data_IF_521349001957
#
_entry.id   IF_521349001957
#
_cell.length_a   1.000
_cell.length_b   1.000
_cell.length_c   1.000
_cell.angle_alpha   90.00
_cell.angle_beta   90.00
_cell.angle_gamma   90.00
#
_symmetry.space_group_name_H-M   'P 1'
#
loop_
_entity.id
_entity.type
_entity.pdbx_description
1 polymer ?
#
# COMPACT_ATOMS: atom_id res chain seq x y z
N UNK A 1 -9.68 -18.18 -18.95
CA UNK A 1 -10.05 -16.70 -18.77
C UNK A 1 -10.07 -16.46 -16.96
N UNK A 2 -9.44 -15.12 -16.73
CA UNK A 2 -9.73 -15.22 -15.66
C UNK A 2 -10.73 -13.94 -15.21
N UNK A 3 -11.55 -14.47 -14.21
CA UNK A 3 -12.48 -13.36 -13.71
C UNK A 3 -12.13 -13.20 -12.47
N UNK A 4 -12.65 -11.78 -11.90
CA UNK A 4 -12.54 -11.14 -10.91
C UNK A 4 -14.00 -10.92 -10.47
N UNK A 5 -14.18 -11.31 -9.20
CA UNK A 5 -15.54 -10.66 -8.78
C UNK A 5 -15.51 -10.63 -7.33
N UNK A 6 -16.89 -9.33 -7.01
CA UNK A 6 -15.87 -9.01 -5.75
C UNK A 6 -17.59 -9.30 -5.32
N UNK A 7 -17.10 -9.43 -4.17
CA UNK A 7 -18.10 -10.21 -3.20
C UNK A 7 -19.41 -9.17 -2.64
N UNK A 8 -21.03 -9.60 -3.31
CA UNK A 8 -22.12 -8.63 -2.77
C UNK A 8 -21.96 -7.79 -1.47
N UNK A 9 -21.69 -8.28 -0.15
CA UNK A 9 -21.54 -7.74 1.06
C UNK A 9 -20.97 -6.73 1.01
N UNK A 10 -19.83 -6.74 0.69
CA UNK A 10 -18.29 -6.05 -0.14
C UNK A 10 -18.69 -4.78 -1.25
N UNK A 11 -19.48 -5.16 -1.63
CA UNK A 11 -19.95 -4.13 -2.67
C UNK A 11 -21.14 -3.01 -2.32
N UNK A 12 -21.78 -3.89 -1.16
CA UNK A 12 -23.06 -2.65 -0.32
C UNK A 12 -21.73 -1.88 0.55
N UNK A 13 -21.40 -2.53 1.58
CA UNK A 13 -20.20 -1.17 1.93
C UNK A 13 -19.42 -0.44 1.64
N UNK A 14 -18.42 -0.72 0.48
CA UNK A 14 -17.22 0.02 -0.34
C UNK A 14 -18.31 0.11 -1.68
N UNK A 15 -18.97 0.90 -1.90
CA UNK A 15 -19.63 1.10 -3.05
C UNK A 15 -18.69 1.87 -4.15
N UNK A 16 -17.44 2.59 -3.65
CA UNK A 16 -16.48 3.19 -4.30
C UNK A 16 -15.59 2.25 -4.66
N UNK A 17 -15.06 1.05 -4.15
CA UNK A 17 -14.26 0.48 -4.92
C UNK A 17 -13.93 -0.33 -6.19
N UNK A 18 -12.79 -0.10 -6.75
CA UNK A 18 -12.34 -0.48 -7.95
C UNK A 18 -11.39 -1.36 -7.42
N UNK A 19 -11.38 -2.82 -8.27
CA UNK A 19 -10.18 -3.57 -8.43
C UNK A 19 -9.77 -3.82 -9.90
N UNK A 20 -8.46 -4.00 -9.51
CA UNK A 20 -7.83 -4.36 -11.11
C UNK A 20 -6.78 -5.57 -10.68
N UNK A 21 -6.33 -6.20 -11.78
CA UNK A 21 -5.91 -7.53 -12.24
C UNK A 21 -4.67 -7.28 -13.68
N UNK A 22 -3.69 -7.74 -13.37
CA UNK A 22 -3.05 -7.75 -14.12
C UNK A 22 -1.93 -8.62 -14.42
N UNK A 23 -2.05 -9.19 -15.74
CA UNK A 23 -1.58 -10.79 -15.67
C UNK A 23 -0.59 -11.07 -16.91
N UNK A 24 0.61 -10.46 -16.25
CA UNK A 24 2.25 -10.47 -17.12
C UNK A 24 2.39 -11.86 -17.20
N UNK A 25 3.53 -11.95 -18.11
CA UNK A 25 4.94 -13.41 -18.06
C UNK A 25 6.24 -11.96 -18.30
N UNK A 26 6.71 -12.30 -17.17
CA UNK A 26 7.68 -11.23 -16.62
C UNK A 26 9.39 -12.31 -16.31
N UNK A 27 10.53 -11.47 -16.52
CA UNK A 27 11.52 -12.26 -15.79
C UNK A 27 11.68 -11.32 -14.56
N UNK A 28 11.89 -11.91 -13.22
CA UNK A 28 11.81 -11.01 -12.28
C UNK A 28 13.45 -11.27 -11.91
N UNK A 29 13.99 -9.83 -11.45
CA UNK A 29 15.85 -9.85 -11.07
C UNK A 29 15.56 -9.21 -9.67
N UNK A 30 16.70 -8.79 -9.45
CA UNK A 30 17.69 -7.76 -8.09
C UNK A 30 17.38 -6.76 -8.47
N UNK A 31 16.66 -5.85 -7.60
CA UNK A 31 16.37 -4.31 -7.91
C UNK A 31 17.41 -3.87 -7.85
N UNK A 32 17.67 -2.53 -9.12
CA UNK A 32 18.51 -2.35 -9.32
C UNK A 32 18.86 -0.99 -8.76
N UNK A 33 19.95 -0.24 -8.85
CA UNK A 33 20.66 1.04 -7.72
C UNK A 33 19.42 2.16 -8.54
N UNK A 34 19.45 2.11 -9.91
CA UNK A 34 18.45 3.63 -9.92
C UNK A 34 16.93 3.52 -9.67
N UNK A 35 16.43 1.89 -9.42
CA UNK A 35 15.10 1.77 -9.09
C UNK A 35 15.06 2.78 -7.48
N UNK A 36 16.28 1.99 -6.73
CA UNK A 36 16.33 2.42 -5.16
C UNK A 36 16.33 3.76 -5.07
N UNK A 37 16.96 4.05 -5.97
CA UNK A 37 17.35 6.17 -6.36
C UNK A 37 15.58 6.15 -6.07
N UNK A 38 15.58 5.87 -6.62
CA UNK A 38 13.81 6.32 -7.02
C UNK A 38 12.88 6.19 -5.80
N UNK A 39 12.86 4.96 -5.36
CA UNK A 39 12.32 4.44 -4.09
C UNK A 39 12.42 5.40 -2.75
N UNK A 40 14.32 5.98 -2.91
CA UNK A 40 14.26 6.82 -1.72
C UNK A 40 14.06 8.18 -1.72
N UNK A 41 13.75 8.51 -2.87
CA UNK A 41 13.33 9.72 -3.34
C UNK A 41 11.98 9.96 -2.57
N UNK A 42 11.19 8.86 -2.96
CA UNK A 42 10.09 8.29 -2.50
C UNK A 42 9.69 8.37 -1.06
N UNK A 43 10.33 7.73 -0.51
CA UNK A 43 10.85 7.67 1.31
C UNK A 43 10.84 9.20 1.83
N UNK A 44 11.61 9.99 0.89
CA UNK A 44 12.32 11.46 1.22
C UNK A 44 10.84 12.24 1.17
N UNK A 45 10.53 12.03 0.18
CA UNK A 45 8.89 12.90 0.49
C UNK A 45 8.02 12.65 1.46
N UNK A 46 7.90 11.13 1.90
CA UNK A 46 6.79 11.12 2.73
C UNK A 46 7.37 11.39 3.91
N UNK A 47 8.94 11.42 4.69
CA UNK A 47 9.41 12.29 5.43
C UNK A 47 9.20 13.72 5.83
N UNK A 48 9.19 14.03 4.69
CA UNK A 48 8.93 15.50 4.51
C UNK A 48 7.57 15.96 5.28
N UNK A 49 6.45 15.16 4.27
CA UNK A 49 5.01 15.46 4.37
C UNK A 49 4.70 14.94 5.61
N UNK A 50 4.58 13.87 5.99
CA UNK A 50 3.77 12.79 7.32
C UNK A 50 4.76 12.90 8.56
N UNK A 51 4.09 12.49 9.45
CA UNK A 51 4.79 12.05 10.90
C UNK A 51 4.28 10.94 10.94
N UNK A 52 4.58 9.68 12.01
CA UNK A 52 3.68 9.00 12.10
C UNK A 52 2.11 8.25 12.79
N UNK A 53 2.09 9.74 12.82
CA UNK A 53 0.95 10.15 13.40
C UNK A 53 -0.20 10.90 13.08
N UNK A 54 0.25 11.98 11.35
CA UNK A 54 -0.43 12.07 10.53
C UNK A 54 -0.47 11.37 9.05
N UNK A 55 0.14 10.25 8.95
CA UNK A 55 -0.10 9.58 7.96
C UNK A 55 -1.22 8.46 8.01
N UNK A 56 -1.98 8.16 8.86
CA UNK A 56 -3.10 8.23 9.16
C UNK A 56 -4.05 9.33 8.10
N UNK A 57 -3.77 10.01 7.90
CA UNK A 57 -4.66 10.55 7.23
C UNK A 57 -4.26 11.29 5.61
N UNK A 58 -3.52 10.28 5.18
CA UNK A 58 -3.00 10.44 3.84
C UNK A 58 -4.35 10.00 3.24
N UNK A 59 -4.86 10.42 2.09
CA UNK A 59 -5.98 9.70 1.35
C UNK A 59 -6.64 8.69 0.64
N UNK A 60 -5.49 7.57 0.79
CA UNK A 60 -5.58 6.16 0.60
C UNK A 60 -5.75 5.00 1.57
N UNK A 61 -5.13 5.90 2.98
CA UNK A 61 -4.57 5.46 3.86
C UNK A 61 -5.87 5.43 4.33
N UNK A 62 -6.81 6.55 4.95
CA UNK A 62 -7.72 7.15 5.53
C UNK A 62 -8.52 6.55 4.92
N UNK A 63 -9.32 5.98 3.53
CA UNK A 63 -9.97 5.66 3.01
C UNK A 63 -10.13 4.27 3.32
N UNK A 64 -8.80 3.15 3.40
CA UNK A 64 -8.77 1.77 3.67
C UNK A 64 -9.42 1.71 5.05
N UNK A 65 -9.01 2.44 5.82
CA UNK A 65 -9.01 2.38 7.46
C UNK A 65 -10.26 2.86 7.58
N UNK A 66 -11.26 3.80 6.87
CA UNK A 66 -12.49 3.34 7.20
C UNK A 66 -13.55 2.38 6.53
N UNK A 67 -12.98 1.95 5.25
CA UNK A 67 -13.37 0.71 4.87
C UNK A 67 -13.37 -0.40 5.87
N UNK A 68 -11.61 -0.93 6.81
CA UNK A 68 -11.91 -2.04 7.68
C UNK A 68 -13.00 -1.56 8.72
N UNK A 69 -13.03 -0.27 8.94
CA UNK A 69 -14.30 -0.19 9.92
C UNK A 69 -15.89 -0.43 9.61
N UNK A 70 -16.02 -0.42 8.40
CA UNK A 70 -17.33 -0.31 7.75
C UNK A 70 -17.32 -1.99 8.03
N UNK A 71 -16.16 -3.00 7.98
CA UNK A 71 -16.66 -4.62 8.35
C UNK A 71 -16.25 -4.93 9.51
N UNK A 72 -16.20 -4.15 10.34
CA UNK A 72 -16.06 -4.09 11.56
C UNK A 72 -14.57 -4.25 12.25
N UNK A 73 -13.63 -4.04 11.99
CA UNK A 73 -11.81 -4.30 11.83
C UNK A 73 -11.84 -2.98 12.39
N UNK A 74 -10.76 -3.06 13.39
CA UNK A 74 -9.76 -2.05 14.06
C UNK A 74 -8.73 -1.88 13.08
N UNK A 75 -8.61 -0.90 12.02
CA UNK A 75 -7.33 -0.19 11.40
C UNK A 75 -6.47 0.12 12.47
N UNK A 76 -6.51 0.39 13.29
CA UNK A 76 -4.95 0.36 14.31
C UNK A 76 -4.64 -1.22 14.83
N UNK A 77 -5.63 -1.90 14.98
CA UNK A 77 -5.44 -3.45 15.27
C UNK A 77 -4.65 -4.31 14.11
N UNK A 78 -5.26 -4.54 13.13
CA UNK A 78 -5.42 -4.46 11.89
C UNK A 78 -4.75 -3.50 10.94
N UNK A 79 -3.76 -2.85 10.85
CA UNK A 79 -2.83 -1.92 9.79
C UNK A 79 -3.34 -1.97 8.16
N UNK A 80 -3.29 -1.52 7.23
CA UNK A 80 -3.63 -2.00 5.98
C UNK A 80 -1.94 -2.24 5.46
N UNK A 81 -1.43 -2.66 5.06
CA UNK A 81 -0.27 -2.99 4.33
C UNK A 81 0.31 -1.45 4.18
N UNK A 82 0.06 -1.15 3.14
CA UNK A 82 0.23 0.67 2.70
C UNK A 82 1.11 1.48 3.68
N UNK A 83 0.19 1.58 5.08
CA UNK A 83 0.41 2.18 6.26
C UNK A 83 1.47 1.74 6.73
N UNK A 84 1.59 0.28 7.18
CA UNK A 84 2.84 -0.21 7.88
C UNK A 84 3.62 -0.11 7.05
N UNK A 85 3.65 -0.07 6.13
CA UNK A 85 5.03 0.03 4.88
C UNK A 85 5.57 1.72 5.13
N UNK A 86 4.84 2.64 4.92
CA UNK A 86 4.60 3.89 4.95
C UNK A 86 5.53 4.33 6.80
N UNK A 87 4.85 3.43 7.90
CA UNK A 87 5.20 3.92 8.81
C UNK A 87 6.55 3.15 9.55
N UNK A 88 7.02 2.25 8.74
CA UNK A 88 8.69 1.77 8.52
C UNK A 88 9.60 2.76 8.34
N UNK A 89 8.94 3.40 7.05
CA UNK A 89 9.55 4.42 6.47
C UNK A 89 9.94 5.74 7.34
N UNK A 90 8.89 6.15 7.93
CA UNK A 90 8.48 7.01 9.15
C UNK A 90 9.38 6.88 10.38
N UNK A 91 9.67 5.88 10.84
CA UNK A 91 10.40 5.50 12.02
C UNK A 91 12.04 5.44 11.36
N UNK A 92 12.05 5.99 10.28
CA UNK A 92 13.53 5.74 9.72
C UNK A 92 14.04 4.39 9.63
N UNK A 93 13.43 3.44 9.42
CA UNK A 93 13.70 2.14 9.06
C UNK A 93 14.41 1.52 7.65
N UNK A 94 13.32 2.07 6.46
CA UNK A 94 13.11 2.34 5.32
C UNK A 94 12.42 0.82 4.72
N UNK A 95 12.33 0.64 3.17
CA UNK A 95 11.62 -0.56 3.25
C UNK A 95 12.18 -1.70 2.74
N UNK A 96 11.94 -2.62 2.65
CA UNK A 96 12.57 -4.05 2.24
C UNK A 96 12.87 -4.06 1.24
N UNK A 97 14.10 -4.83 0.35
CA UNK A 97 14.68 -5.03 -0.27
C UNK A 97 14.37 -6.34 -0.70
N UNK A 98 13.31 -6.45 -1.52
CA UNK A 98 12.90 -8.34 -2.07
C UNK A 98 13.34 -8.43 -3.94
N UNK A 99 12.50 -7.88 -4.55
CA UNK A 99 13.29 -7.78 -6.13
C UNK A 99 12.19 -6.76 -7.09
N UNK A 100 12.84 -6.86 -7.79
CA UNK A 100 11.93 -5.58 -8.82
C UNK A 100 11.00 -5.64 -8.73
N UNK A 101 9.57 -6.79 -9.23
CA UNK A 101 8.31 -6.55 -9.12
C UNK A 101 7.54 -6.44 -7.72
N UNK A 102 8.15 -7.07 -6.81
CA UNK A 102 7.65 -6.36 -5.63
C UNK A 102 8.13 -5.17 -4.95
N UNK A 103 9.11 -4.65 -5.47
CA UNK A 103 9.54 -3.26 -5.19
C UNK A 103 9.31 -2.29 -5.63
N UNK A 104 8.86 -2.66 -6.51
CA UNK A 104 7.97 -1.53 -7.67
C UNK A 104 6.26 -1.41 -7.32
N UNK A 105 6.12 -2.39 -6.52
CA UNK A 105 4.40 -2.45 -6.12
C UNK A 105 4.61 -1.96 -4.58
#
# INVERSE_FOLDING_TARGET
MYNIKIDENFKKLCITFRGAMILAKIKNTESSEALWEEIKQEENKLLVSYTTESIKGRSGIAATRQAYKQFGKDPSRYRPACEQLARRVLQGKGLYHVNTVVDIL
#
